data_IF_090465457072
#
_entry.id   IF_090465457072
#
_cell.length_a   1.000
_cell.length_b   1.000
_cell.length_c   1.000
_cell.angle_alpha   90.00
_cell.angle_beta   90.00
_cell.angle_gamma   90.00
#
_symmetry.space_group_name_H-M   'P 1'
#
loop_
_entity.id
_entity.type
_entity.pdbx_description
1 polymer ?
#
# COMPACT_ATOMS: atom_id res chain seq x y z
N UNK A 1 28.64 -59.44 46.21
CA UNK A 1 27.38 -58.54 46.40
C UNK A 1 27.73 -57.24 45.72
N UNK A 2 27.75 -56.61 44.67
CA UNK A 2 28.31 -55.48 44.20
C UNK A 2 27.23 -54.74 43.73
N UNK A 3 27.41 -53.44 44.15
CA UNK A 3 26.29 -52.49 43.86
C UNK A 3 26.42 -51.18 42.88
N UNK A 4 25.90 -51.77 42.24
CA UNK A 4 25.68 -50.65 40.84
C UNK A 4 25.00 -49.31 40.87
N UNK A 5 25.63 -48.39 41.24
CA UNK A 5 25.12 -46.78 41.65
C UNK A 5 25.02 -46.28 39.78
N UNK A 6 23.48 -45.96 39.52
CA UNK A 6 23.55 -45.66 38.14
C UNK A 6 23.17 -44.24 38.29
N UNK A 7 24.31 -43.40 38.10
CA UNK A 7 24.09 -41.89 37.89
C UNK A 7 23.29 -41.56 36.51
N UNK A 8 22.52 -40.63 37.23
CA UNK A 8 21.44 -39.89 36.12
C UNK A 8 21.51 -38.75 35.82
N UNK A 9 22.27 -38.72 34.28
CA UNK A 9 23.00 -37.51 34.00
C UNK A 9 21.29 -36.60 33.53
N UNK A 10 21.16 -35.44 34.50
CA UNK A 10 20.11 -34.65 33.57
C UNK A 10 20.22 -33.06 33.15
N UNK A 11 20.28 -33.35 31.66
CA UNK A 11 21.26 -32.61 30.85
C UNK A 11 20.39 -31.14 30.82
N UNK A 12 20.19 -30.08 31.47
CA UNK A 12 19.40 -28.82 31.84
C UNK A 12 19.17 -28.46 30.10
N UNK A 13 18.16 -28.37 29.34
CA UNK A 13 17.96 -27.46 28.26
C UNK A 13 17.94 -26.40 28.38
N UNK A 14 18.83 -25.46 28.68
CA UNK A 14 18.72 -23.83 28.49
C UNK A 14 17.88 -23.11 27.11
N UNK A 15 16.69 -23.41 27.47
CA UNK A 15 15.74 -22.52 26.73
C UNK A 15 15.77 -20.87 26.45
N UNK A 16 16.87 -20.75 25.88
CA UNK A 16 17.23 -19.27 24.85
C UNK A 16 15.80 -18.56 24.47
N UNK A 17 15.06 -17.89 25.60
CA UNK A 17 13.96 -17.16 25.43
C UNK A 17 14.45 -16.52 24.24
N UNK A 18 13.74 -16.15 22.96
CA UNK A 18 14.30 -14.95 21.97
C UNK A 18 13.14 -13.92 22.23
N UNK A 19 14.01 -12.61 22.84
CA UNK A 19 13.07 -11.46 23.19
C UNK A 19 13.13 -11.06 22.04
N UNK A 20 12.05 -10.87 21.21
CA UNK A 20 12.12 -10.31 20.43
C UNK A 20 12.17 -8.64 20.67
N UNK A 21 12.74 -7.87 19.91
CA UNK A 21 13.17 -6.36 20.47
C UNK A 21 11.37 -5.43 19.36
N UNK A 22 10.83 -4.69 20.11
CA UNK A 22 9.49 -4.03 19.22
C UNK A 22 10.13 -3.32 18.19
N UNK A 23 9.31 -3.74 17.07
CA UNK A 23 9.76 -3.17 15.61
C UNK A 23 9.56 -1.55 15.47
N UNK A 24 11.01 -1.17 15.42
CA UNK A 24 11.40 0.30 15.44
C UNK A 24 9.97 0.97 14.51
N UNK A 25 9.87 2.12 15.19
CA UNK A 25 8.95 3.55 14.61
C UNK A 25 9.58 4.66 14.28
N UNK A 26 9.45 5.13 13.21
CA UNK A 26 10.27 6.50 12.42
C UNK A 26 9.23 7.34 12.23
N UNK A 27 9.51 8.30 12.87
CA UNK A 27 8.74 9.66 12.63
C UNK A 27 9.39 10.59 11.45
N UNK A 28 8.45 10.61 9.79
CA UNK A 28 9.31 11.13 9.42
C UNK A 28 9.07 12.36 9.14
N UNK A 29 10.49 13.37 8.56
CA UNK A 29 9.68 14.84 8.45
C UNK A 29 9.00 15.05 6.95
N UNK A 30 8.41 16.12 7.46
CA UNK A 30 8.05 16.89 5.87
C UNK A 30 8.72 17.99 5.59
N UNK A 31 9.35 17.75 4.07
CA UNK A 31 9.99 18.75 3.64
C UNK A 31 9.96 19.77 2.39
N UNK A 32 8.64 18.94 1.78
CA UNK A 32 7.59 20.24 0.91
C UNK A 32 6.20 19.49 1.28
N UNK A 33 5.50 19.96 0.30
CA UNK A 33 3.79 19.91 -0.26
C UNK A 33 3.42 20.15 -1.16
N UNK A 34 2.29 19.85 -2.09
CA UNK A 34 1.89 20.47 -2.91
C UNK A 34 0.20 20.46 -3.25
N UNK A 35 -0.20 21.18 -3.63
CA UNK A 35 -2.10 21.09 -3.47
C UNK A 35 -2.21 19.59 -4.27
N UNK A 36 -3.59 19.14 -3.05
CA UNK A 36 -4.94 18.23 -3.68
C UNK A 36 -5.64 18.70 -3.70
N UNK A 37 -6.60 17.89 -4.20
CA UNK A 37 -7.65 17.85 -4.62
C UNK A 37 -8.50 17.51 -3.07
N UNK A 38 -9.65 17.96 -2.58
CA UNK A 38 -9.52 17.53 -0.80
C UNK A 38 -11.46 16.73 -1.05
N UNK A 39 -11.87 17.08 -2.63
CA UNK A 39 -12.75 15.85 -2.84
C UNK A 39 -12.29 14.48 -3.25
N UNK A 40 -11.13 14.60 -3.74
CA UNK A 40 -10.64 13.36 -4.04
C UNK A 40 -10.49 12.18 -2.58
N UNK A 41 -11.09 11.12 -2.86
CA UNK A 41 -11.04 10.01 -1.88
C UNK A 41 -10.05 8.78 -2.63
N UNK A 42 -8.69 9.47 -2.29
CA UNK A 42 -7.16 8.29 -2.52
C UNK A 42 -7.56 7.12 -2.04
N UNK A 43 -7.41 6.50 -3.15
CA UNK A 43 -7.00 5.16 -3.23
C UNK A 43 -5.81 4.41 -3.66
N UNK A 44 -5.19 4.90 -4.56
CA UNK A 44 -3.93 4.65 -5.57
C UNK A 44 -3.56 6.07 -5.45
N UNK A 45 -2.24 6.09 -5.51
CA UNK A 45 -1.28 7.03 -5.65
C UNK A 45 0.42 6.63 -6.29
N UNK A 46 0.91 7.22 -7.74
CA UNK A 46 2.22 6.82 -8.10
C UNK A 46 2.39 7.46 -8.99
N UNK A 47 3.97 7.69 -9.46
CA UNK A 47 4.62 8.50 -10.28
C UNK A 47 4.38 7.87 -11.95
N UNK A 48 4.17 8.63 -12.80
CA UNK A 48 4.26 8.45 -14.17
C UNK A 48 5.49 9.25 -14.91
N UNK A 49 6.70 9.24 -15.00
CA UNK A 49 7.58 9.96 -15.19
C UNK A 49 7.81 11.43 -13.94
N UNK A 50 7.19 12.56 -14.52
CA UNK A 50 7.13 13.71 -14.13
C UNK A 50 5.98 13.68 -13.66
N UNK A 51 4.64 13.74 -14.09
CA UNK A 51 2.85 13.06 -13.89
C UNK A 51 2.75 12.60 -12.43
N UNK A 52 1.72 12.76 -11.69
CA UNK A 52 1.48 11.96 -10.71
C UNK A 52 -0.05 11.61 -10.90
N UNK A 53 -0.34 10.15 -10.61
CA UNK A 53 -1.80 9.13 -11.17
C UNK A 53 -2.00 9.24 -9.80
N UNK A 54 -3.45 9.47 -9.91
CA UNK A 54 -4.03 9.47 -8.80
C UNK A 54 -5.62 8.34 -8.76
N UNK A 55 -5.78 7.14 -8.05
CA UNK A 55 -6.84 6.89 -8.23
C UNK A 55 -7.99 7.11 -7.31
N UNK A 56 -9.06 7.37 -7.14
CA UNK A 56 -10.41 7.58 -6.42
C UNK A 56 -10.70 6.70 -6.18
N UNK A 57 -11.93 6.64 -4.88
CA UNK A 57 -13.05 5.83 -4.50
C UNK A 57 -14.24 6.83 -4.45
N UNK A 58 -15.23 6.07 -4.09
CA UNK A 58 -16.44 6.32 -3.73
C UNK A 58 -17.84 5.93 -5.07
N UNK A 59 -18.49 5.55 -4.50
CA UNK A 59 -19.47 5.38 -5.47
C UNK A 59 -20.41 6.56 -6.20
N UNK A 60 -20.32 6.59 -7.94
CA UNK A 60 -20.50 7.86 -8.58
C UNK A 60 -19.73 9.14 -9.05
N UNK A 61 -18.31 8.92 -8.22
CA UNK A 61 -17.21 9.54 -7.83
C UNK A 61 -15.64 9.05 -8.20
N UNK A 62 -15.67 7.69 -8.33
CA UNK A 62 -14.37 6.89 -8.78
C UNK A 62 -14.06 7.55 -10.13
N UNK A 63 -12.91 7.50 -10.00
CA UNK A 63 -11.91 7.94 -11.56
C UNK A 63 -10.45 7.49 -11.02
N UNK A 64 -10.13 7.94 -12.47
CA UNK A 64 -8.20 8.19 -12.20
C UNK A 64 -8.18 9.31 -13.10
N UNK A 65 -7.01 10.19 -12.03
CA UNK A 65 -6.41 11.37 -12.72
C UNK A 65 -4.74 11.08 -12.79
N UNK A 66 -4.54 12.14 -14.52
CA UNK A 66 -3.14 12.34 -14.22
C UNK A 66 -3.29 13.79 -14.39
N UNK A 67 -2.09 14.15 -12.96
CA UNK A 67 -1.87 15.28 -13.03
C UNK A 67 -0.84 16.23 -13.09
N UNK A 68 -0.31 17.54 -13.02
CA UNK A 68 1.12 17.88 -12.80
C UNK A 68 1.59 18.16 -11.12
N UNK A 69 2.31 18.70 -10.63
CA UNK A 69 2.48 18.68 -9.27
C UNK A 69 1.97 20.02 -8.80
N UNK A 70 1.91 21.02 -9.33
CA UNK A 70 1.00 22.24 -9.32
C UNK A 70 -0.57 21.84 -9.44
N UNK A 71 -0.76 20.67 -9.38
CA UNK A 71 -2.13 20.23 -9.06
C UNK A 71 -2.89 20.52 -11.18
N UNK A 72 -2.61 20.93 -11.91
CA UNK A 72 -3.50 20.61 -12.96
C UNK A 72 -3.44 19.41 -13.42
N UNK A 73 -5.24 19.07 -13.84
CA UNK A 73 -4.86 17.79 -14.59
C UNK A 73 -5.09 18.25 -15.80
N UNK A 74 -4.26 16.79 -16.48
CA UNK A 74 -3.87 16.86 -17.49
C UNK A 74 -4.93 15.47 -18.32
N UNK A 75 -5.22 14.50 -17.56
CA UNK A 75 -6.03 13.71 -18.42
C UNK A 75 -6.89 12.73 -16.81
N UNK A 76 -8.25 12.25 -17.32
CA UNK A 76 -8.41 11.36 -16.38
C UNK A 76 -9.79 10.63 -17.35
N UNK A 77 -10.30 9.65 -16.24
CA UNK A 77 -11.21 8.91 -16.69
C UNK A 77 -12.12 8.09 -15.62
N UNK A 78 -13.86 8.56 -15.38
CA UNK A 78 -14.12 8.67 -14.59
C UNK A 78 -14.59 6.84 -14.66
N UNK A 79 -14.85 6.02 -13.34
CA UNK A 79 -15.60 4.56 -13.34
C UNK A 79 -16.98 4.85 -13.88
N UNK A 80 -18.11 3.98 -14.18
CA UNK A 80 -19.51 4.03 -14.07
C UNK A 80 -19.91 4.14 -12.53
N UNK A 81 -20.87 4.81 -12.57
CA UNK A 81 -21.50 4.73 -10.82
C UNK A 81 -21.57 3.88 -9.95
N UNK A 82 -21.69 2.17 -10.52
CA UNK A 82 -21.69 1.09 -9.63
C UNK A 82 -20.27 0.69 -9.44
N UNK A 83 -19.18 1.32 -9.22
CA UNK A 83 -18.22 0.88 -9.11
C UNK A 83 -17.54 1.88 -8.38
N UNK A 84 -17.03 1.08 -7.31
CA UNK A 84 -16.37 2.06 -5.92
C UNK A 84 -14.68 1.67 -6.41
N UNK A 85 -13.73 2.35 -7.53
CA UNK A 85 -12.58 2.28 -7.38
C UNK A 85 -11.63 2.32 -6.61
N UNK A 86 -10.20 1.24 -6.66
CA UNK A 86 -9.49 1.24 -5.22
C UNK A 86 -7.77 1.79 -5.64
N UNK A 87 -7.35 0.77 -5.70
CA UNK A 87 -5.56 1.01 -5.96
C UNK A 87 -5.23 0.78 -7.31
N UNK A 88 -4.13 1.15 -7.79
CA UNK A 88 -3.52 1.08 -9.22
C UNK A 88 -2.77 1.57 -9.63
N UNK A 89 -1.83 0.53 -10.41
CA UNK A 89 -0.81 1.04 -10.79
C UNK A 89 -0.36 0.68 -12.47
N UNK A 90 1.01 1.33 -12.94
CA UNK A 90 1.09 1.25 -14.34
C UNK A 90 1.68 0.26 -14.53
N UNK A 91 1.40 -0.73 -15.79
CA UNK A 91 2.72 -1.41 -15.89
C UNK A 91 2.78 -1.51 -17.48
N UNK A 92 4.03 -1.13 -18.10
CA UNK A 92 4.10 -1.18 -19.36
C UNK A 92 3.23 -0.17 -20.14
N UNK A 93 2.48 0.12 -20.82
CA UNK A 93 1.47 0.67 -21.89
C UNK A 93 -0.12 0.55 -20.39
N UNK A 94 -0.38 0.31 -19.88
CA UNK A 94 -1.31 -0.72 -19.03
C UNK A 94 -1.45 0.89 -17.81
N UNK A 95 -2.39 0.48 -16.97
CA UNK A 95 -2.70 0.91 -15.74
C UNK A 95 -3.69 -0.11 -15.57
N UNK A 96 -3.45 -0.56 -14.26
CA UNK A 96 -4.38 -1.64 -13.55
C UNK A 96 -5.30 -0.95 -12.50
N UNK A 97 -6.80 -0.75 -12.45
CA UNK A 97 -7.25 -0.62 -11.58
C UNK A 97 -7.87 -0.87 -11.22
N UNK A 98 -8.16 -1.36 -9.37
CA UNK A 98 -9.09 -2.47 -9.03
C UNK A 98 -10.28 -1.59 -8.39
N UNK A 99 -11.18 -2.51 -8.19
CA UNK A 99 -12.53 -1.92 -7.73
C UNK A 99 -12.32 -3.04 -5.67
N UNK A 100 -13.49 -2.33 -5.06
CA UNK A 100 -13.58 -2.79 -3.93
C UNK A 100 -14.38 -4.46 -4.28
N UNK A 101 -16.10 -3.85 -4.44
CA UNK A 101 -16.73 -5.09 -4.13
C UNK A 101 -17.10 -5.94 -5.05
N UNK A 102 -16.61 -5.35 -6.44
CA UNK A 102 -16.87 -5.68 -7.75
C UNK A 102 -16.37 -6.57 -8.16
N UNK A 103 -15.21 -7.44 -7.58
CA UNK A 103 -14.39 -8.35 -8.07
C UNK A 103 -13.54 -8.19 -9.64
N UNK A 104 -13.07 -7.47 -9.92
CA UNK A 104 -13.03 -6.34 -10.82
C UNK A 104 -12.02 -5.70 -11.26
N UNK A 105 -11.02 -6.18 -11.98
CA UNK A 105 -9.81 -4.67 -12.16
C UNK A 105 -9.85 -4.00 -13.69
N UNK A 106 -10.09 -2.98 -13.92
CA UNK A 106 -9.93 -2.28 -15.39
C UNK A 106 -8.60 -2.50 -15.93
N UNK A 107 -8.64 -2.63 -16.85
CA UNK A 107 -7.04 -2.07 -18.04
C UNK A 107 -7.51 -0.61 -18.53
N UNK A 108 -6.66 0.16 -17.85
CA UNK A 108 -6.50 1.71 -18.69
C UNK A 108 -5.60 1.66 -19.70
N UNK A 109 -5.69 2.57 -20.95
CA UNK A 109 -4.42 2.81 -21.73
C UNK A 109 -3.99 3.32 -20.60
N UNK A 110 -2.53 3.98 -20.89
CA UNK A 110 -1.59 4.71 -20.35
C UNK A 110 -1.73 6.13 -20.39
N UNK A 111 -1.58 6.15 -22.24
CA UNK A 111 -2.06 7.26 -22.62
C UNK A 111 -2.84 7.37 -24.33
N UNK A 112 -3.49 8.39 -24.43
CA UNK A 112 -4.47 8.69 -23.30
C UNK A 112 -5.25 7.55 -22.63
N UNK A 113 -6.01 8.08 -21.21
CA UNK A 113 -6.84 7.34 -20.00
C UNK A 113 -8.01 6.84 -21.30
N UNK A 114 -7.73 6.01 -21.68
CA UNK A 114 -9.28 5.12 -22.37
C UNK A 114 -9.44 3.73 -21.99
N UNK A 115 -10.34 2.84 -21.84
CA UNK A 115 -11.06 1.76 -21.23
C UNK A 115 -10.05 0.65 -22.38
N UNK A 116 -9.95 -0.35 -21.87
CA UNK A 116 -8.85 -1.21 -22.64
C UNK A 116 -9.44 -2.82 -22.63
N UNK A 117 -10.18 -2.98 -20.96
CA UNK A 117 -10.58 -4.36 -20.64
C UNK A 117 -10.41 -4.24 -18.98
N UNK A 118 -11.24 -5.56 -18.94
CA UNK A 118 -11.19 -5.83 -17.43
C UNK A 118 -10.58 -7.19 -17.04
N UNK A 119 -10.92 -7.82 -16.02
CA UNK A 119 -10.54 -9.15 -15.65
C UNK A 119 -11.01 -8.96 -14.32
N UNK A 120 -11.08 -10.25 -13.83
CA UNK A 120 -11.96 -10.75 -12.59
C UNK A 120 -10.49 -10.94 -11.37
N UNK A 121 -10.68 -10.40 -9.92
CA UNK A 121 -10.00 -10.53 -9.01
C UNK A 121 -10.79 -11.45 -8.13
N UNK A 122 -9.81 -12.17 -7.31
CA UNK A 122 -10.35 -13.26 -6.73
C UNK A 122 -10.88 -12.72 -5.24
N UNK A 123 -10.91 -11.46 -5.01
CA UNK A 123 -11.14 -10.82 -3.59
C UNK A 123 -11.93 -9.76 -3.67
N UNK A 124 -12.32 -8.62 -2.76
CA UNK A 124 -12.07 -7.49 -2.87
C UNK A 124 -10.64 -6.88 -3.03
N UNK A 125 -10.12 -5.84 -3.97
CA UNK A 125 -9.20 -4.99 -4.11
C UNK A 125 -9.27 -3.51 -3.23
N UNK A 126 -8.31 -3.32 -2.58
CA UNK A 126 -7.59 -2.10 -2.07
C UNK A 126 -6.72 -1.60 -2.21
N UNK A 127 -5.19 -1.96 -2.17
CA UNK A 127 -4.25 -1.73 -2.95
C UNK A 127 -3.03 -2.67 -4.09
N UNK A 128 -2.63 -1.69 -4.98
CA UNK A 128 -2.19 -2.21 -5.76
C UNK A 128 -0.96 -1.69 -6.16
N UNK A 129 0.19 -2.91 -6.63
CA UNK A 129 1.66 -2.08 -7.03
C UNK A 129 2.01 -3.11 -7.74
N UNK A 130 3.29 -2.79 -8.79
CA UNK A 130 4.29 -3.87 -9.37
C UNK A 130 5.36 -4.58 -8.65
N UNK A 131 5.80 -5.75 -8.69
CA UNK A 131 6.71 -6.00 -8.30
C UNK A 131 7.03 -7.11 -9.62
N UNK A 132 8.52 -7.55 -9.48
CA UNK A 132 9.10 -8.11 -10.36
C UNK A 132 7.69 -8.74 -11.72
N UNK A 133 7.31 -9.62 -12.00
CA UNK A 133 6.96 -10.00 -13.20
C UNK A 133 4.92 -10.08 -12.48
N UNK A 134 4.58 -9.76 -11.33
CA UNK A 134 3.53 -9.82 -11.10
C UNK A 134 3.02 -8.56 -10.03
N UNK A 135 1.32 -7.89 -10.43
CA UNK A 135 0.90 -7.01 -9.62
C UNK A 135 0.75 -8.01 -7.84
N UNK A 136 0.75 -6.75 -7.08
CA UNK A 136 0.60 -7.39 -5.89
C UNK A 136 -0.63 -6.25 -5.34
N UNK A 137 -1.60 -7.20 -4.63
CA UNK A 137 -2.67 -6.47 -4.67
C UNK A 137 -2.78 -7.16 -2.66
N UNK A 138 -3.20 -5.50 -2.59
CA UNK A 138 -4.00 -5.84 -1.20
C UNK A 138 -5.47 -6.04 -0.66
N UNK A 139 -6.06 -6.68 0.60
CA UNK A 139 -7.29 -6.69 0.59
C UNK A 139 -7.87 -6.61 1.84
N UNK A 140 -7.01 -5.72 2.46
CA UNK A 140 -7.77 -5.65 4.10
C UNK A 140 -6.98 -6.57 4.88
N UNK A 141 -6.16 -7.98 4.12
CA UNK A 141 -6.04 -8.86 5.14
C UNK A 141 -4.46 -8.62 5.51
N UNK A 142 -3.63 -9.78 6.03
CA UNK A 142 -2.27 -9.95 6.34
C UNK A 142 -1.89 -10.11 4.94
N UNK A 143 -2.75 -11.09 4.00
CA UNK A 143 -1.84 -11.75 2.70
C UNK A 143 -1.71 -10.63 1.32
N UNK A 144 -0.90 -10.79 1.07
CA UNK A 144 -0.77 -9.84 -0.56
C UNK A 144 -1.20 -10.94 -1.25
N UNK A 145 -1.60 -10.65 -2.69
CA UNK A 145 -1.53 -11.69 -3.50
C UNK A 145 -0.82 -11.28 -4.87
N UNK A 146 -0.28 -11.80 -5.54
CA UNK A 146 0.35 -11.88 -6.64
C UNK A 146 -0.23 -12.18 -7.74
N UNK A 147 -0.34 -11.46 -8.40
CA UNK A 147 -1.48 -11.76 -9.47
C UNK A 147 -1.00 -11.58 -11.20
N UNK A 148 -0.28 -12.56 -11.76
CA UNK A 148 0.54 -13.09 -12.90
C UNK A 148 -0.32 -12.11 -14.26
N UNK A 149 0.37 -11.28 -14.66
CA UNK A 149 -0.01 -10.91 -15.71
C UNK A 149 -0.21 -11.42 -17.46
N UNK A 150 -0.15 -12.60 -17.18
CA UNK A 150 -0.32 -13.65 -18.69
C UNK A 150 -1.93 -14.54 -18.26
N UNK A 151 -2.54 -13.89 -17.57
CA UNK A 151 -4.07 -14.42 -17.06
C UNK A 151 -4.66 -13.68 -16.18
N UNK A 152 -4.10 -13.45 -15.35
CA UNK A 152 -4.42 -11.97 -14.40
C UNK A 152 -5.16 -13.61 -13.16
N UNK A 153 -4.07 -14.89 -13.08
CA UNK A 153 -4.85 -15.66 -11.71
C UNK A 153 -3.63 -15.05 -10.88
N UNK A 154 -4.16 -15.86 -9.85
CA UNK A 154 -2.97 -15.88 -8.54
C UNK A 154 -2.42 -16.97 -8.58
N UNK A 155 -0.80 -16.44 -9.00
CA UNK A 155 0.62 -17.08 -9.05
C UNK A 155 1.57 -16.92 -7.36
N UNK A 156 0.91 -16.17 -7.03
CA UNK A 156 1.74 -16.43 -5.20
C UNK A 156 0.96 -15.42 -4.05
N UNK A 157 1.36 -16.13 -3.14
CA UNK A 157 1.09 -14.86 -2.07
C UNK A 157 1.92 -14.44 -1.15
N UNK A 158 2.03 -13.69 -0.55
CA UNK A 158 3.44 -13.39 0.48
C UNK A 158 2.18 -12.68 2.00
N UNK A 159 2.34 -13.52 2.56
CA UNK A 159 2.07 -13.35 4.21
C UNK A 159 2.60 -12.08 4.86
N UNK A 160 2.37 -10.60 5.38
CA UNK A 160 3.09 -9.72 6.12
C UNK A 160 2.81 -9.79 7.57
N UNK A 161 4.48 -9.96 7.85
CA UNK A 161 3.97 -10.48 9.32
C UNK A 161 4.75 -9.32 10.14
N UNK A 162 4.73 -8.97 11.56
CA UNK A 162 5.81 -8.43 12.30
C UNK A 162 6.18 -9.28 13.37
N UNK A 163 7.21 -9.46 13.88
CA UNK A 163 7.44 -10.95 15.07
C UNK A 163 6.70 -12.12 14.88
N UNK A 164 6.40 -12.82 13.71
CA UNK A 164 5.61 -13.50 13.29
C UNK A 164 4.10 -13.52 13.66
N UNK A 165 3.80 -12.13 14.31
CA UNK A 165 2.25 -12.00 13.62
C UNK A 165 1.65 -11.43 12.90
N UNK A 166 0.25 -12.37 11.98
CA UNK A 166 -0.23 -10.89 11.14
C UNK A 166 -0.08 -9.94 11.08
N UNK A 167 0.25 -9.08 10.35
CA UNK A 167 -0.06 -7.55 10.02
C UNK A 167 -1.58 -7.62 9.07
N UNK A 168 -2.70 -6.77 9.72
CA UNK A 168 -3.44 -6.78 8.97
C UNK A 168 -3.77 -5.33 8.19
N UNK A 169 -5.07 -4.89 7.66
CA UNK A 169 -5.32 -3.63 7.34
C UNK A 169 -4.66 -3.16 6.12
N UNK A 170 -3.46 -4.30 5.49
CA UNK A 170 -2.86 -3.52 4.29
C UNK A 170 -3.66 -3.01 3.39
N UNK A 171 -3.54 -1.50 3.16
CA UNK A 171 -4.21 -1.00 2.02
C UNK A 171 -3.55 -0.79 0.84
N UNK A 172 -3.36 0.79 0.45
CA UNK A 172 -2.53 1.31 -0.28
C UNK A 172 -1.12 0.79 -0.52
N UNK A 173 -0.41 0.70 -1.53
CA UNK A 173 0.74 0.09 -1.53
C UNK A 173 1.72 0.71 -2.53
N UNK A 174 3.39 0.89 -2.35
CA UNK A 174 4.03 1.29 -3.06
C UNK A 174 5.89 0.44 -3.37
N UNK A 175 5.85 0.10 -4.11
CA UNK A 175 7.66 -0.72 -4.02
C UNK A 175 8.32 0.19 -4.36
N UNK A 176 9.21 0.04 -3.88
CA UNK A 176 10.54 0.57 -4.17
C UNK A 176 11.95 -0.63 -3.78
N UNK A 177 12.17 -0.87 -5.12
CA UNK A 177 13.65 -2.02 -5.35
C UNK A 177 12.38 -3.34 -4.90
N UNK A 178 12.85 -3.78 -3.58
CA UNK A 178 12.81 -5.15 -2.74
C UNK A 178 12.16 -4.61 -1.48
N UNK A 179 11.50 -3.50 -1.23
CA UNK A 179 11.22 -3.01 -0.14
C UNK A 179 9.57 -2.43 -0.29
N UNK A 180 8.34 -3.15 0.51
CA UNK A 180 7.07 -2.26 -0.09
C UNK A 180 6.66 -1.82 1.24
N UNK A 181 5.91 -0.37 0.69
CA UNK A 181 5.19 0.57 1.50
C UNK A 181 4.05 0.36 1.50
N UNK A 182 3.02 -0.01 2.78
CA UNK A 182 1.92 -0.50 2.75
C UNK A 182 1.02 0.31 4.23
N UNK A 183 0.17 1.33 3.34
CA UNK A 183 -0.89 2.27 4.35
C UNK A 183 -1.48 1.18 5.30
N UNK A 184 -1.64 1.28 6.51
CA UNK A 184 -2.17 0.75 7.31
C UNK A 184 -3.59 1.09 8.12
N UNK A 185 -4.88 0.49 7.23
CA UNK A 185 -6.20 0.87 7.30
C UNK A 185 -6.46 1.38 8.63
N UNK A 186 -6.64 3.03 8.87
CA UNK A 186 -7.41 3.20 10.31
C UNK A 186 -6.61 3.46 10.96
N UNK A 187 -5.22 3.64 10.52
CA UNK A 187 -3.86 3.78 11.15
C UNK A 187 -3.05 5.09 10.94
N UNK A 188 -1.78 5.80 11.35
CA UNK A 188 -1.75 6.77 11.13
C UNK A 188 -0.48 6.08 10.62
N UNK A 189 -0.05 4.97 10.30
CA UNK A 189 1.15 4.33 10.27
C UNK A 189 1.04 3.60 8.56
N UNK A 190 2.70 4.16 8.41
CA UNK A 190 2.64 2.80 7.15
C UNK A 190 3.83 1.75 7.41
N UNK A 191 3.56 0.56 7.08
CA UNK A 191 4.60 -0.46 7.39
C UNK A 191 5.29 -0.25 5.98
N UNK A 192 6.92 -0.76 6.76
CA UNK A 192 7.80 -0.87 5.89
C UNK A 192 8.21 -2.40 5.52
N UNK A 193 8.26 -3.03 4.72
CA UNK A 193 8.19 -4.61 4.89
C UNK A 193 9.23 -5.11 3.93
N UNK A 194 10.15 -6.00 3.97
CA UNK A 194 10.93 -6.71 2.96
C UNK A 194 10.23 -7.74 2.59
N UNK A 195 10.72 -7.67 0.50
CA UNK A 195 9.99 -9.06 0.07
C UNK A 195 11.30 -9.47 -0.60
N UNK A 196 10.80 -11.02 -0.55
CA UNK A 196 9.30 -11.39 -0.10
C UNK A 196 9.10 -12.16 0.93
N UNK A 197 9.96 -12.05 1.72
CA UNK A 197 9.96 -12.49 3.30
C UNK A 197 8.78 -12.42 3.91
N UNK A 198 8.28 -10.83 3.38
CA UNK A 198 6.83 -10.35 3.96
C UNK A 198 6.79 -9.89 5.68
N UNK A 199 8.48 -9.61 5.94
CA UNK A 199 8.94 -9.42 7.19
C UNK A 199 8.75 -7.90 7.65
N UNK A 200 7.93 -7.42 8.15
CA UNK A 200 7.82 -5.70 8.58
C UNK A 200 9.24 -5.44 9.35
N UNK A 201 9.91 -4.40 8.55
CA UNK A 201 11.38 -4.26 9.28
C UNK A 201 11.28 -2.75 9.86
N UNK A 202 9.70 -1.84 9.85
CA UNK A 202 9.81 -0.82 10.58
C UNK A 202 8.50 -0.69 10.50
N UNK A 203 7.87 0.90 10.99
CA UNK A 203 6.51 1.20 10.67
C UNK A 203 7.46 3.10 10.53
N UNK A 204 6.75 3.69 9.79
CA UNK A 204 6.77 5.24 9.50
C UNK A 204 5.37 5.67 10.16
N UNK A 205 5.46 6.56 11.05
CA UNK A 205 4.35 6.95 11.72
C UNK A 205 4.13 8.33 11.61
N UNK A 206 2.78 8.85 11.10
CA UNK A 206 2.60 10.12 11.11
C UNK A 206 1.70 10.31 11.69
N UNK A 207 1.19 9.74 13.33
CA UNK A 207 0.28 10.03 14.05
C UNK A 207 0.68 11.54 14.41
N UNK A 208 1.08 12.21 14.82
CA UNK A 208 1.28 13.42 15.47
C UNK A 208 1.00 14.69 14.24
N UNK A 209 1.43 14.17 13.11
CA UNK A 209 1.41 15.29 12.21
C UNK A 209 -0.33 15.08 11.67
N UNK A 210 -1.08 14.11 11.51
CA UNK A 210 -1.99 14.11 11.09
C UNK A 210 -2.99 14.71 12.51
N UNK A 211 -3.04 14.40 13.52
CA UNK A 211 -3.51 14.49 14.43
C UNK A 211 -3.21 16.54 14.39
N UNK A 212 -2.45 17.14 14.02
CA UNK A 212 -2.14 18.43 13.57
C UNK A 212 -2.78 18.78 12.57
N UNK A 213 -2.44 18.41 11.23
CA UNK A 213 -3.17 18.27 9.93
C UNK A 213 -4.81 18.77 10.20
N UNK A 214 -5.21 17.28 10.90
CA UNK A 214 -6.90 17.15 11.03
C UNK A 214 -7.23 18.73 12.18
N UNK A 215 -6.82 18.83 12.93
CA UNK A 215 -7.05 20.21 13.52
C UNK A 215 -7.38 21.17 12.65
N UNK A 216 -6.79 21.62 11.53
CA UNK A 216 -6.89 22.40 10.71
C UNK A 216 -7.51 21.96 9.03
N UNK A 217 -7.87 21.17 9.27
CA UNK A 217 -8.91 20.34 8.04
C UNK A 217 -9.86 19.24 8.67
N UNK A 218 -10.71 19.88 9.24
CA UNK A 218 -11.83 18.55 10.12
C UNK A 218 -12.66 17.68 8.97
N UNK A 219 -12.42 17.77 7.77
CA UNK A 219 -12.79 16.85 6.46
C UNK A 219 -11.86 15.99 6.16
N UNK A 220 -10.38 15.58 6.18
CA UNK A 220 -9.58 14.91 6.57
C UNK A 220 -10.33 13.26 6.92
N UNK A 221 -10.39 12.73 6.02
CA UNK A 221 -10.01 11.09 6.33
C UNK A 221 -8.68 10.16 6.86
N UNK A 222 -8.52 8.94 6.21
CA UNK A 222 -7.53 8.25 6.61
C UNK A 222 -6.29 8.46 5.63
N UNK A 223 -5.35 8.34 6.55
CA UNK A 223 -3.93 8.50 6.00
C UNK A 223 -3.94 7.47 4.61
N UNK A 224 -3.80 7.71 3.43
CA UNK A 224 -3.80 6.98 2.10
C UNK A 224 -3.32 7.57 1.12
N UNK A 225 -2.12 6.74 0.22
CA UNK A 225 -1.72 6.79 -0.96
C UNK A 225 -0.12 7.50 -0.27
N UNK A 226 0.73 6.82 -1.34
CA UNK A 226 2.18 6.44 -1.20
C UNK A 226 3.18 6.49 -2.38
N UNK A 227 3.37 7.38 -3.05
CA UNK A 227 4.39 7.62 -4.41
C UNK A 227 6.28 7.40 -3.70
N UNK A 228 6.50 7.51 -4.93
CA UNK A 228 8.56 7.14 -4.78
C UNK A 228 8.19 7.97 -6.23
N UNK A 229 8.83 9.50 -6.42
CA UNK A 229 9.56 9.81 -7.51
C UNK A 229 11.08 9.47 -7.88
N UNK A 230 11.25 8.93 -7.18
CA UNK A 230 12.60 8.30 -7.77
C UNK A 230 13.46 8.45 -7.22
N UNK A 231 13.50 9.64 -6.02
CA UNK A 231 14.29 10.27 -4.78
C UNK A 231 13.87 10.29 -3.53
N UNK A 232 12.43 10.83 -3.48
CA UNK A 232 11.88 11.07 -2.60
C UNK A 232 9.94 10.43 -2.52
N UNK A 233 9.82 10.50 -0.90
CA UNK A 233 8.36 9.97 -1.14
C UNK A 233 7.28 10.78 -1.02
N UNK A 234 6.35 10.66 -1.11
CA UNK A 234 5.41 11.16 -1.44
C UNK A 234 4.13 10.80 -1.03
N UNK A 235 3.24 11.19 0.03
CA UNK A 235 2.30 10.72 0.59
C UNK A 235 0.74 12.35 0.83
N UNK A 236 -0.45 11.21 0.83
CA UNK A 236 -1.46 11.81 0.93
C UNK A 236 -2.48 11.14 1.61
N UNK A 237 -3.72 11.54 1.95
CA UNK A 237 -4.71 10.71 2.38
C UNK A 237 -6.56 11.05 1.69
N UNK A 238 -7.38 10.12 1.66
CA UNK A 238 -8.45 10.48 1.76
C UNK A 238 -9.04 11.72 2.15
N UNK A 239 -9.47 12.42 1.09
CA UNK A 239 -9.73 13.92 1.44
C UNK A 239 -8.61 14.69 2.22
N UNK A 240 -7.81 14.82 2.16
CA UNK A 240 -6.58 15.29 2.39
C UNK A 240 -6.40 16.94 1.18
N UNK A 241 -6.13 18.09 1.89
CA UNK A 241 -6.11 19.25 1.08
C UNK A 241 -4.39 19.02 0.16
N UNK A 242 -3.64 18.09 0.76
CA UNK A 242 -2.37 18.29 0.46
C UNK A 242 -1.70 17.24 0.14
N UNK A 243 -0.74 16.80 -1.01
CA UNK A 243 0.11 15.65 -1.24
C UNK A 243 1.62 16.21 -0.52
N UNK A 244 1.98 15.58 0.50
CA UNK A 244 3.65 15.55 1.31
C UNK A 244 3.99 14.85 0.71
N UNK A 245 5.80 15.95 0.45
CA UNK A 245 7.19 14.98 0.59
C UNK A 245 7.35 14.84 1.96
N UNK A 246 7.87 13.45 1.59
CA UNK A 246 8.37 13.07 3.60
C UNK A 246 10.15 12.11 2.88
N UNK A 247 10.88 12.49 4.17
CA UNK A 247 11.97 11.92 4.20
C UNK A 247 11.82 10.99 5.87
N UNK A 248 12.73 9.30 5.52
CA UNK A 248 12.60 9.07 6.61
C UNK A 248 14.26 8.13 6.58
#
# INVERSE_FOLDING_TARGET
>A
MISLLRRTLFCAVAGAALVFADTPRVVPAIVDSIPHEQTHFTQGLFFDGKDLIESTGQYGESGIYRRTMDGKILDSLRLAERYFGEGSVAVGDDIFYLTWKSHKAFIVNRKPFSMKGVFRIPTEGWGLTYWRDALLMSNGSHELLQIGLGGFAVVGVIPVTDGGKPVKQLNELEVVRDTLYANLWMTDLIAVVELPSGRVLKYLDFSAKVAELRKRNPGMDVLNGIAFDGKDFWITGKNWPQIYKVRF
#
